data_IF_520236871636
#
_entry.id   IF_520236871636
#
_cell.length_a   1.000
_cell.length_b   1.000
_cell.length_c   1.000
_cell.angle_alpha   90.00
_cell.angle_beta   90.00
_cell.angle_gamma   90.00
#
_symmetry.space_group_name_H-M   'P 1'
#
loop_
_entity.id
_entity.type
_entity.pdbx_description
1 polymer ?
#
# COMPACT_ATOMS: atom_id res chain seq x y z
N UNK A 1 7.74 1.87 5.90
CA UNK A 1 6.46 1.70 6.00
C UNK A 1 5.67 0.17 5.68
N UNK A 2 4.41 -0.10 5.78
CA UNK A 2 3.76 -1.39 6.69
C UNK A 2 2.83 -1.11 5.35
N UNK A 3 2.29 -1.34 4.25
CA UNK A 3 1.09 -1.11 3.52
C UNK A 3 0.34 -2.52 3.21
N UNK A 4 -1.09 -2.37 3.71
CA UNK A 4 -1.88 -3.28 3.38
C UNK A 4 -2.76 -3.57 2.15
N UNK A 5 -2.49 -4.28 1.10
CA UNK A 5 -4.06 -3.86 -0.13
C UNK A 5 -4.96 -4.34 0.40
N UNK A 6 -6.11 -3.61 0.36
CA UNK A 6 -7.75 -3.80 0.94
C UNK A 6 -8.45 -3.56 -0.33
N UNK A 7 -9.18 -4.65 -0.65
CA UNK A 7 -10.54 -4.35 -1.53
C UNK A 7 -11.99 -3.04 -1.33
N UNK A 8 -12.04 -2.60 0.29
CA UNK A 8 -12.95 -2.37 0.80
C UNK A 8 -12.71 -1.00 1.17
N UNK A 9 -10.93 -0.60 0.56
CA UNK A 9 -10.47 0.80 1.09
C UNK A 9 -10.66 1.77 0.34
N UNK A 10 -11.22 3.01 0.48
CA UNK A 10 -12.25 4.05 -0.93
C UNK A 10 -11.57 4.92 -0.54
N UNK A 11 -10.68 5.49 0.25
CA UNK A 11 -10.46 7.11 0.53
C UNK A 11 -9.13 7.05 0.37
N UNK A 12 -7.96 6.12 0.95
CA UNK A 12 -6.47 6.34 1.25
C UNK A 12 -5.91 5.45 -0.30
N UNK A 13 -5.56 6.30 -1.51
CA UNK A 13 -4.91 5.38 -2.68
C UNK A 13 -3.32 5.45 -2.18
N UNK A 14 -2.58 3.84 -2.26
CA UNK A 14 -1.35 3.84 -2.59
C UNK A 14 -0.27 4.48 -3.50
N UNK A 15 -1.17 5.15 -4.47
CA UNK A 15 -0.29 6.58 -5.12
C UNK A 15 -0.11 7.81 -4.09
N UNK A 16 -1.39 8.20 -3.56
CA UNK A 16 -1.61 9.20 -2.56
C UNK A 16 -0.29 9.27 -1.48
N UNK A 17 -0.41 8.01 -0.98
CA UNK A 17 0.65 7.71 -0.02
C UNK A 17 2.03 7.33 -0.01
N UNK A 18 2.51 7.34 -1.59
CA UNK A 18 3.88 7.34 -2.00
C UNK A 18 4.55 8.54 -2.27
N UNK A 19 3.66 9.39 -3.05
CA UNK A 19 4.20 10.66 -3.37
C UNK A 19 3.73 11.69 -2.26
N UNK A 20 2.97 11.86 -1.31
CA UNK A 20 3.00 12.59 -0.43
C UNK A 20 3.91 12.28 0.98
N UNK A 21 4.88 12.83 1.41
CA UNK A 21 5.60 12.55 2.87
C UNK A 21 4.28 12.42 3.91
N UNK A 22 4.55 11.21 4.55
CA UNK A 22 3.38 11.03 5.74
C UNK A 22 3.71 12.72 6.74
N UNK A 23 2.59 12.70 6.72
CA UNK A 23 1.97 13.81 7.70
C UNK A 23 3.25 14.42 9.09
N UNK A 24 3.92 15.23 8.20
CA UNK A 24 4.78 15.83 9.60
C UNK A 24 6.51 14.87 9.14
N UNK A 25 6.78 14.93 7.67
CA UNK A 25 8.24 15.10 7.60
C UNK A 25 8.81 15.81 5.76
N UNK A 26 9.24 17.00 6.69
CA UNK A 26 10.10 17.55 5.40
C UNK A 26 10.93 17.13 4.41
N UNK A 27 11.49 16.36 4.43
CA UNK A 27 12.75 15.58 3.27
C UNK A 27 12.00 14.63 2.75
N UNK A 28 12.05 14.48 1.23
CA UNK A 28 12.12 13.55 0.05
C UNK A 28 12.68 11.90 1.11
N UNK A 29 11.87 11.16 0.91
CA UNK A 29 11.97 9.95 1.29
C UNK A 29 13.81 9.39 1.17
N UNK A 30 14.18 9.22 2.98
CA UNK A 30 15.82 8.47 2.77
C UNK A 30 15.33 7.11 2.63
N UNK A 31 16.10 5.85 2.86
CA UNK A 31 15.40 4.37 2.48
C UNK A 31 15.06 3.53 3.27
N UNK A 32 13.92 3.67 3.39
CA UNK A 32 12.84 3.09 4.05
C UNK A 32 12.41 1.73 3.75
N UNK A 33 12.46 1.05 4.27
CA UNK A 33 12.23 -0.67 3.62
C UNK A 33 10.46 -0.33 3.93
N UNK A 34 10.18 -0.57 2.55
CA UNK A 34 8.44 -1.33 2.55
C UNK A 34 8.05 -2.76 2.36
N UNK A 35 6.97 -3.12 3.63
CA UNK A 35 6.36 -4.06 3.32
C UNK A 35 5.11 -3.91 2.78
N UNK A 36 4.86 -5.19 2.18
CA UNK A 36 3.54 -4.92 1.56
C UNK A 36 3.00 -6.27 2.09
N UNK A 37 1.56 -6.20 2.61
CA UNK A 37 0.77 -7.13 2.41
C UNK A 37 -0.15 -7.47 1.34
N UNK A 38 -0.54 -8.56 0.59
CA UNK A 38 -1.14 -9.04 -0.15
C UNK A 38 -2.13 -10.23 0.16
N UNK A 39 -3.70 -10.13 0.44
CA UNK A 39 -4.37 -10.71 1.09
C UNK A 39 -4.14 -11.96 -0.33
N UNK A 40 -5.30 -13.43 0.04
CA UNK A 40 -5.69 -14.50 -0.24
C UNK A 40 -6.79 -14.09 -1.86
N UNK A 41 -7.11 -14.75 -2.52
CA UNK A 41 -8.41 -14.42 -3.39
C UNK A 41 -9.67 -13.95 -2.60
N UNK A 42 -9.94 -14.34 -1.14
CA UNK A 42 -10.84 -13.85 -0.49
C UNK A 42 -10.78 -12.27 -0.14
N UNK A 43 -9.79 -11.70 -0.14
CA UNK A 43 -8.97 -10.37 0.29
C UNK A 43 -9.09 -10.22 1.75
N UNK A 44 -8.85 -9.19 2.95
CA UNK A 44 -8.88 -9.62 3.77
C UNK A 44 -10.29 -9.39 4.65
N UNK A 45 -9.96 -9.78 5.86
CA UNK A 45 -11.34 -9.13 6.97
C UNK A 45 -11.41 -8.06 7.10
N UNK A 46 -12.10 -7.42 7.68
CA UNK A 46 -12.26 -6.36 8.17
C UNK A 46 -11.73 -6.29 9.60
N UNK A 47 -11.45 -7.36 10.55
CA UNK A 47 -11.27 -8.09 11.65
C UNK A 47 -9.50 -7.52 11.57
N UNK A 48 -8.91 -8.34 10.46
CA UNK A 48 -7.62 -8.32 10.02
C UNK A 48 -6.94 -7.27 9.93
N UNK A 49 -7.89 -6.45 9.16
CA UNK A 49 -7.45 -4.91 8.88
C UNK A 49 -7.23 -3.78 10.09
N UNK A 50 -8.23 -4.07 11.06
CA UNK A 50 -8.58 -4.05 12.22
C UNK A 50 -7.26 -4.00 13.17
N UNK A 51 -6.32 -5.13 13.04
CA UNK A 51 -5.67 -5.75 13.87
C UNK A 51 -4.49 -5.20 12.95
N UNK A 52 -4.14 -5.17 11.79
CA UNK A 52 -3.05 -4.50 11.04
C UNK A 52 -2.95 -3.15 11.81
N UNK A 53 -4.24 -1.78 11.37
CA UNK A 53 -4.30 -1.03 11.77
C UNK A 53 -3.69 -0.41 12.98
N UNK A 54 -3.79 -1.31 14.12
CA UNK A 54 -3.15 -1.58 15.43
C UNK A 54 -2.05 -1.93 15.61
N UNK A 55 -1.24 -2.23 14.65
CA UNK A 55 0.39 -2.39 14.35
C UNK A 55 0.97 -1.20 13.64
N UNK A 56 0.22 -0.20 13.31
CA UNK A 56 0.38 0.95 12.27
C UNK A 56 0.88 0.35 10.56
N UNK A 57 0.04 -0.60 10.24
CA UNK A 57 0.31 -1.27 8.98
C UNK A 57 -1.08 -0.47 8.07
N UNK A 58 -1.10 0.53 7.01
CA UNK A 58 -1.70 1.26 6.16
C UNK A 58 -2.85 0.52 5.29
N UNK A 59 -3.70 0.68 5.43
CA UNK A 59 -4.63 0.27 4.36
C UNK A 59 -4.55 1.05 3.25
N UNK A 60 -4.71 0.33 2.35
CA UNK A 60 -4.29 1.54 1.02
C UNK A 60 -4.91 0.53 0.09
N UNK A 61 -5.60 1.66 -1.08
CA UNK A 61 -6.17 1.31 -2.49
C UNK A 61 -5.54 1.28 -3.42
N UNK A 62 -5.40 0.47 -4.82
CA UNK A 62 -4.83 0.27 -5.85
C UNK A 62 -5.93 0.80 -6.89
N UNK A 63 -6.51 1.52 -6.44
CA UNK A 63 -8.10 2.32 -7.00
C UNK A 63 -9.52 1.66 -7.29
N UNK A 64 -10.35 2.02 -8.39
CA UNK A 64 -11.40 1.78 -8.74
C UNK A 64 -11.22 -0.19 -8.70
N UNK A 65 -9.88 -0.57 -9.28
CA UNK A 65 -10.52 -2.08 -9.86
C UNK A 65 -10.11 -2.98 -9.16
N UNK A 66 -10.98 -3.81 -8.18
CA UNK A 66 -10.44 -5.15 -7.42
C UNK A 66 -9.44 -6.14 -8.24
N UNK A 67 -7.83 -5.91 -8.05
CA UNK A 67 -7.14 -6.95 -8.96
C UNK A 67 -6.96 -8.43 -8.14
N UNK A 68 -6.70 -9.37 -8.84
CA UNK A 68 -6.37 -10.57 -8.02
C UNK A 68 -5.30 -10.25 -7.63
N UNK A 69 -4.94 -11.47 -6.62
CA UNK A 69 -3.86 -11.22 -5.60
C UNK A 69 -2.48 -11.12 -6.38
N UNK A 70 -2.34 -11.98 -7.05
CA UNK A 70 -0.97 -11.81 -7.82
C UNK A 70 -0.44 -10.63 -8.97
N UNK A 71 -1.78 -10.01 -9.42
CA UNK A 71 -1.61 -9.09 -10.04
C UNK A 71 -1.70 -7.74 -9.35
N UNK A 72 -2.47 -7.71 -8.35
CA UNK A 72 -2.03 -6.40 -7.20
C UNK A 72 -0.49 -6.51 -6.54
N UNK A 73 0.21 -7.87 -6.65
CA UNK A 73 1.26 -8.14 -6.01
C UNK A 73 2.55 -7.37 -7.01
N UNK A 74 1.80 -7.61 -8.20
CA UNK A 74 2.51 -6.98 -9.32
C UNK A 74 2.58 -5.41 -9.53
N UNK A 75 1.52 -5.23 -9.84
CA UNK A 75 1.21 -3.46 -10.23
C UNK A 75 1.44 -2.79 -8.80
N UNK A 76 1.63 -3.57 -7.40
CA UNK A 76 1.77 -2.50 -6.60
C UNK A 76 3.23 -2.60 -6.38
N UNK A 77 4.11 -3.63 -6.55
CA UNK A 77 5.68 -3.49 -6.34
C UNK A 77 6.42 -2.98 -7.22
N UNK A 78 5.69 -3.16 -8.91
CA UNK A 78 6.07 -1.73 -9.90
C UNK A 78 5.65 -0.72 -9.83
N UNK A 79 4.56 -0.24 -8.85
CA UNK A 79 4.19 1.61 -8.94
C UNK A 79 4.86 1.82 -7.53
N UNK A 80 5.53 1.49 -6.88
CA UNK A 80 6.57 1.57 -5.42
C UNK A 80 7.66 1.95 -6.35
N UNK A 81 8.01 1.08 -7.43
CA UNK A 81 9.71 1.18 -7.63
C UNK A 81 9.47 2.40 -8.53
N UNK A 82 8.39 2.54 -9.12
CA UNK A 82 8.52 3.16 -10.51
C UNK A 82 7.99 4.71 -9.37
N UNK A 83 7.00 5.31 -8.69
CA UNK A 83 7.25 6.88 -7.74
C UNK A 83 7.84 6.59 -7.34
N UNK A 84 9.15 5.83 -6.64
CA UNK A 84 10.58 6.12 -5.72
C UNK A 84 11.67 6.28 -6.66
N UNK A 85 11.59 6.01 -8.15
CA UNK A 85 12.97 6.47 -9.07
C UNK A 85 13.50 5.15 -9.18
N UNK A 86 13.00 3.71 -8.88
CA UNK A 86 13.74 2.74 -8.27
C UNK A 86 13.95 2.29 -9.89
N UNK A 87 12.59 2.81 -10.74
CA UNK A 87 12.81 1.91 -12.08
C UNK A 87 12.69 3.39 -12.94
N UNK A 88 14.05 3.93 -13.66
CA UNK A 88 14.31 4.50 -14.59
C UNK A 88 14.94 4.19 -16.41
#
# INVERSE_FOLDING_TARGET
ISLILWEEEQQLSMRTLLREAPPGREQAWPPFTINLFIGPEGGFTPDEIAVAQRYDVVPVTLGARTLRAETAAIAASAAILYELGDMA
#
